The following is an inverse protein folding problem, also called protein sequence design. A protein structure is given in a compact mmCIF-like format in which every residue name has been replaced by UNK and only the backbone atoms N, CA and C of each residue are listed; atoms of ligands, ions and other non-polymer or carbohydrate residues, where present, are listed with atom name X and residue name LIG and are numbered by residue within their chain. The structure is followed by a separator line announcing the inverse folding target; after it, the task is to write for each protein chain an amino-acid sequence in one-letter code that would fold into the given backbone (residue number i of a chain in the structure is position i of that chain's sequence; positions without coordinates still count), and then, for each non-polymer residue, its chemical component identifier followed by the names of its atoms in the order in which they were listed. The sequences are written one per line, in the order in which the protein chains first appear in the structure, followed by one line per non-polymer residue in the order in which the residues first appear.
data_IF_828466988279
#
_entry.id   IF_828466988279
#
_cell.length_a   1.000
_cell.length_b   1.000
_cell.length_c   1.000
_cell.angle_alpha   90.00
_cell.angle_beta   90.00
_cell.angle_gamma   90.00
#
_symmetry.space_group_name_H-M   'P 1'
#
loop_
_entity.id
_entity.type
_entity.pdbx_description
1 polymer ?
#
# COMPACT_ATOMS: atom_id res chain seq x y z
N UNK A 1 -28.55 -1.95 -8.01
CA UNK A 1 -27.55 -0.36 -7.77
C UNK A 1 -26.68 -1.07 -6.81
N UNK A 2 -25.54 -0.87 -7.40
CA UNK A 2 -24.16 -1.04 -6.40
C UNK A 2 -24.15 -0.17 -5.65
N UNK A 3 -23.70 -0.09 -4.25
CA UNK A 3 -23.85 0.79 -3.12
C UNK A 3 -22.04 0.67 -3.39
N UNK A 4 -21.52 1.93 -3.53
CA UNK A 4 -20.24 2.19 -3.61
C UNK A 4 -19.76 2.34 -2.09
N UNK A 5 -20.09 2.84 -1.11
CA UNK A 5 -19.44 3.37 -0.03
C UNK A 5 -19.50 2.14 0.86
N UNK A 6 -20.92 1.35 0.74
CA UNK A 6 -21.17 -0.25 1.08
C UNK A 6 -19.79 -1.01 1.13
N UNK A 7 -19.73 -1.00 -0.06
CA UNK A 7 -18.67 -1.98 -1.11
C UNK A 7 -17.31 -1.77 -0.09
N UNK A 8 -16.87 0.00 -0.15
CA UNK A 8 -15.40 0.30 0.65
C UNK A 8 -15.86 -0.42 1.65
N UNK A 9 -16.62 0.33 2.58
CA UNK A 9 -16.70 -0.43 4.20
C UNK A 9 -16.36 -1.89 4.42
N UNK A 10 -17.29 -2.64 3.06
CA UNK A 10 -17.60 -3.91 3.74
C UNK A 10 -15.75 -4.82 3.17
N UNK A 11 -15.33 -3.86 1.91
CA UNK A 11 -14.00 -4.35 1.67
C UNK A 11 -13.19 -4.30 2.77
N UNK A 12 -13.17 -2.70 2.80
CA UNK A 12 -11.70 -2.16 4.01
C UNK A 12 -12.21 -3.02 5.20
N UNK A 13 -13.23 -3.59 6.09
CA UNK A 13 -13.34 -4.33 7.48
C UNK A 13 -12.95 -5.86 6.74
N UNK A 14 -13.08 -6.57 5.63
CA UNK A 14 -12.72 -8.12 5.19
C UNK A 14 -11.39 -7.89 5.19
N UNK A 15 -10.14 -6.87 4.60
CA UNK A 15 -9.32 -6.82 4.16
C UNK A 15 -8.09 -6.53 5.10
N UNK A 16 -8.79 -5.87 5.88
CA UNK A 16 -8.55 -4.61 7.17
C UNK A 16 -7.30 -3.10 6.37
N UNK A 17 -7.97 -3.18 5.47
CA UNK A 17 -6.96 -2.09 4.52
C UNK A 17 -7.98 -0.72 4.60
N UNK A 18 -7.18 0.19 4.99
CA UNK A 18 -7.36 1.58 5.52
C UNK A 18 -9.07 1.75 4.24
N UNK A 19 -10.06 2.07 4.54
CA UNK A 19 -11.11 2.83 3.61
C UNK A 19 -10.23 3.73 2.85
N UNK A 20 -9.73 4.40 2.86
CA UNK A 20 -8.92 5.16 2.00
C UNK A 20 -8.27 4.73 0.76
N UNK A 21 -7.82 3.65 1.32
CA UNK A 21 -7.38 3.03 -0.04
C UNK A 21 -8.08 2.65 -0.87
N UNK A 22 -9.46 2.19 -0.61
CA UNK A 22 -10.59 1.79 -1.69
C UNK A 22 -11.32 2.75 -2.36
N UNK A 23 -11.23 4.33 -1.62
CA UNK A 23 -11.10 5.36 -1.95
C UNK A 23 -10.56 5.85 -3.46
N UNK A 24 -9.22 5.86 -3.26
CA UNK A 24 -8.35 5.92 -4.18
C UNK A 24 -8.50 5.13 -5.31
N UNK A 25 -8.44 4.08 -4.64
CA UNK A 25 -8.42 2.83 -5.98
C UNK A 25 -10.15 3.12 -7.13
N UNK A 26 -10.90 3.17 -6.47
CA UNK A 26 -11.87 3.24 -6.80
C UNK A 26 -12.04 4.92 -7.69
N UNK A 27 -11.53 5.94 -7.24
CA UNK A 27 -11.31 6.74 -7.74
C UNK A 27 -10.19 6.92 -9.45
N UNK A 28 -9.46 6.07 -9.12
CA UNK A 28 -8.54 5.74 -10.25
C UNK A 28 -9.35 4.88 -11.17
N UNK A 29 -10.26 4.20 -10.93
CA UNK A 29 -11.14 3.78 -11.89
C UNK A 29 -12.52 4.25 -12.72
N UNK A 30 -13.01 4.27 -13.98
CA UNK A 30 -13.98 4.45 -14.41
C UNK A 30 -14.78 3.36 -14.21
N UNK A 31 -15.86 3.96 -13.68
CA UNK A 31 -16.97 2.96 -13.33
C UNK A 31 -17.18 1.76 -14.17
N UNK A 32 -17.38 1.85 -15.55
CA UNK A 32 -17.47 0.71 -16.44
C UNK A 32 -16.54 -0.34 -16.13
N UNK A 33 -15.53 -0.36 -15.65
CA UNK A 33 -13.92 -0.82 -15.43
C UNK A 33 -13.80 -1.61 -14.88
N UNK A 34 -13.58 -2.98 -14.86
CA UNK A 34 -13.30 -3.84 -13.90
C UNK A 34 -11.85 -4.36 -13.76
N UNK A 35 -12.06 -3.94 -13.02
CA UNK A 35 -10.63 -4.09 -12.17
C UNK A 35 -10.86 -4.65 -11.19
N UNK A 36 -9.29 -4.89 -10.31
CA UNK A 36 -8.93 -6.22 -9.51
C UNK A 36 -8.67 -5.11 -8.04
N UNK A 37 -10.02 -5.53 -7.14
CA UNK A 37 -10.18 -5.46 -5.99
C UNK A 37 -9.58 -5.35 -4.90
N UNK A 38 -9.69 -6.95 -4.27
CA UNK A 38 -8.87 -7.18 -3.57
C UNK A 38 -8.69 -8.62 -3.24
N UNK A 39 -7.78 -9.94 -2.97
CA UNK A 39 -7.78 -10.90 -2.30
C UNK A 39 -8.11 -11.00 -0.92
N UNK A 40 -9.07 -12.26 -1.29
CA UNK A 40 -10.08 -12.76 0.08
C UNK A 40 -9.50 -14.07 0.20
N UNK A 41 -9.33 -14.40 1.51
CA UNK A 41 -9.00 -16.07 1.71
C UNK A 41 -10.77 -17.28 1.56
N UNK A 42 -10.77 -18.29 1.20
CA UNK A 42 -11.94 -18.88 1.04
C UNK A 42 -12.84 -18.71 2.31
N UNK A 43 -12.63 -18.59 3.29
CA UNK A 43 -13.19 -18.26 4.57
C UNK A 43 -14.44 -17.03 4.42
N UNK A 44 -13.28 -16.12 4.32
CA UNK A 44 -14.10 -14.83 4.49
C UNK A 44 -14.37 -14.41 3.09
N UNK A 45 -14.01 -15.13 2.11
CA UNK A 45 -15.30 -14.85 0.93
C UNK A 45 -16.52 -15.83 1.06
N UNK A 46 -16.48 -16.90 1.43
CA UNK A 46 -17.54 -17.87 1.98
C UNK A 46 -18.52 -17.49 2.66
N UNK A 47 -17.96 -16.80 3.65
CA UNK A 47 -19.16 -16.33 5.04
C UNK A 47 -19.42 -14.65 4.56
N UNK A 48 -18.99 -14.24 3.34
CA UNK A 48 -19.60 -12.96 3.23
C UNK A 48 -19.81 -13.04 1.25
N UNK A 49 -20.15 -13.97 0.78
CA UNK A 49 -20.58 -14.07 -0.64
C UNK A 49 -21.70 -13.15 -1.14
N UNK A 50 -22.80 -13.25 -0.27
CA UNK A 50 -24.28 -13.22 -0.55
C UNK A 50 -24.05 -11.70 -0.48
N UNK A 51 -23.16 -10.79 0.36
CA UNK A 51 -22.86 -9.50 0.66
C UNK A 51 -21.95 -8.66 -0.18
N UNK A 52 -20.85 -9.08 -0.76
CA UNK A 52 -19.85 -9.20 -1.90
C UNK A 52 -20.58 -9.11 -3.32
N UNK A 53 -21.67 -10.04 -3.77
CA UNK A 53 -22.58 -9.70 -4.48
C UNK A 53 -23.22 -8.74 -4.53
N UNK A 54 -24.02 -8.47 -3.74
CA UNK A 54 -25.36 -7.82 -3.28
C UNK A 54 -25.00 -6.40 -3.55
N UNK A 55 -23.76 -6.20 -2.86
CA UNK A 55 -23.43 -4.45 -2.39
C UNK A 55 -22.25 -4.30 -3.57
N UNK A 56 -21.32 -5.09 -3.37
CA UNK A 56 -20.06 -4.62 -4.67
C UNK A 56 -20.41 -5.26 -6.25
N UNK A 57 -21.31 -6.30 -6.68
CA UNK A 57 -21.39 -6.64 -7.90
C UNK A 57 -20.13 -7.48 -8.09
N UNK A 58 -19.53 -8.11 -7.49
CA UNK A 58 -18.53 -9.11 -7.60
C UNK A 58 -18.23 -10.38 -8.45
N UNK A 59 -17.64 -10.68 -9.09
CA UNK A 59 -17.53 -12.09 -10.07
C UNK A 59 -16.30 -12.13 -9.79
N UNK A 60 -15.92 -13.69 -9.08
CA UNK A 60 -14.69 -14.40 -8.97
C UNK A 60 -14.10 -14.79 -10.57
N UNK A 61 -12.99 -14.17 -11.06
CA UNK A 61 -12.51 -14.23 -12.02
C UNK A 61 -11.42 -15.09 -12.19
N UNK A 62 -10.69 -15.50 -10.97
CA UNK A 62 -9.77 -16.22 -10.64
C UNK A 62 -9.43 -17.08 -9.58
N UNK A 63 -9.39 -18.58 -9.65
CA UNK A 63 -8.84 -19.67 -8.41
C UNK A 63 -7.53 -19.91 -8.69
N UNK A 64 -6.66 -18.93 -7.72
CA UNK A 64 -5.35 -19.50 -7.74
C UNK A 64 -4.82 -19.99 -6.56
N UNK A 65 -4.32 -21.55 -6.43
CA UNK A 65 -3.69 -21.70 -5.40
C UNK A 65 -2.12 -21.10 -5.05
N UNK A 66 -2.60 -19.73 -4.76
CA UNK A 66 -1.35 -18.97 -4.27
C UNK A 66 -0.95 -19.44 -2.85
N UNK A 67 0.32 -18.95 -2.27
CA UNK A 67 0.51 -18.97 -1.21
C UNK A 67 -0.01 -17.73 0.15
N UNK A 68 -1.12 -18.49 0.82
CA UNK A 68 -1.85 -17.83 1.53
C UNK A 68 -1.39 -17.28 2.59
N UNK A 69 -1.30 -15.40 3.54
CA UNK A 69 -1.28 -14.80 4.70
C UNK A 69 -2.55 -14.89 5.41
N UNK A 70 -2.68 -15.66 6.09
CA UNK A 70 -3.68 -15.30 7.15
C UNK A 70 -3.39 -13.99 8.14
N UNK A 71 -5.27 -13.42 7.91
CA UNK A 71 -5.54 -12.65 8.94
C UNK A 71 -4.74 -11.20 8.01
N UNK A 72 -4.78 -11.18 6.79
CA UNK A 72 -5.36 -10.29 5.62
C UNK A 72 -4.25 -9.28 5.93
N UNK A 73 -2.90 -9.88 5.48
CA UNK A 73 -1.87 -9.28 5.82
C UNK A 73 -1.38 -8.27 6.89
N UNK A 74 -1.97 -8.73 8.06
CA UNK A 74 -1.16 -7.94 9.69
C UNK A 74 -0.11 -8.20 9.91
N UNK A 75 0.55 -9.23 9.50
CA UNK A 75 1.65 -9.66 9.39
C UNK A 75 3.02 -9.22 8.55
N UNK A 76 2.44 -8.94 7.19
CA UNK A 76 2.89 -8.86 6.21
C UNK A 76 4.41 -8.83 6.13
N UNK A 77 4.62 -7.63 7.53
CA UNK A 77 5.94 -7.29 7.07
C UNK A 77 6.72 -8.71 7.83
N UNK A 78 6.47 -9.28 9.14
CA UNK A 78 7.14 -10.08 9.68
C UNK A 78 7.16 -11.55 8.97
N UNK A 79 6.00 -12.17 8.53
CA UNK A 79 5.72 -12.74 7.57
C UNK A 79 6.62 -12.90 6.35
N UNK A 80 6.54 -12.05 5.63
CA UNK A 80 7.00 -11.94 4.43
C UNK A 80 5.92 -12.30 2.85
N UNK A 81 6.92 -12.17 2.72
CA UNK A 81 6.01 -12.34 1.19
C UNK A 81 6.96 -13.81 0.32
N UNK A 82 6.40 -14.27 -0.47
CA UNK A 82 7.27 -14.96 -1.54
C UNK A 82 6.79 -14.81 -3.00
N UNK A 83 7.75 -14.95 -3.85
CA UNK A 83 8.12 -13.99 -5.31
C UNK A 83 8.81 -15.09 -5.86
N UNK A 84 8.52 -14.87 -7.59
CA UNK A 84 9.97 -15.71 -7.90
C UNK A 84 11.27 -15.03 -8.43
N UNK A 85 12.55 -16.24 -8.19
CA UNK A 85 13.31 -15.87 -8.33
C UNK A 85 13.89 -14.80 -9.38
N UNK A 86 15.02 -13.44 -9.03
CA UNK A 86 14.86 -12.75 -9.95
C UNK A 86 16.02 -13.23 -10.19
N UNK A 87 16.54 -12.21 -11.75
CA UNK A 87 17.56 -12.74 -12.40
C UNK A 87 18.57 -12.58 -11.68
N UNK A 88 19.29 -11.86 -10.34
CA UNK A 88 20.15 -11.21 -9.45
C UNK A 88 20.09 -12.43 -8.47
N UNK A 89 19.38 -13.32 -8.32
CA UNK A 89 19.09 -14.32 -7.54
C UNK A 89 19.55 -15.70 -7.64
N UNK A 90 19.37 -15.56 -9.36
CA UNK A 90 19.31 -16.81 -10.03
C UNK A 90 20.64 -17.96 -9.78
N UNK A 91 21.90 -17.28 -9.68
CA UNK A 91 22.63 -17.99 -9.27
C UNK A 91 23.00 -18.51 -8.08
N UNK A 92 22.62 -17.72 -7.37
CA UNK A 92 22.73 -18.32 -5.76
C UNK A 92 21.46 -19.65 -5.68
N UNK A 93 20.47 -19.46 -6.28
CA UNK A 93 19.47 -20.28 -5.98
C UNK A 93 19.57 -21.52 -7.05
N UNK A 94 20.03 -20.97 -8.02
CA UNK A 94 20.51 -22.55 -8.94
C UNK A 94 21.73 -23.46 -8.22
N UNK A 95 22.39 -23.10 -7.57
CA UNK A 95 23.05 -23.77 -6.99
C UNK A 95 22.92 -24.58 -5.56
N UNK A 96 21.97 -23.95 -4.98
CA UNK A 96 21.31 -24.64 -3.91
C UNK A 96 19.68 -25.61 -4.07
N UNK A 97 19.99 -25.82 -5.82
CA UNK A 97 19.19 -26.87 -6.63
C UNK A 97 17.69 -26.07 -7.01
N UNK A 98 17.33 -25.04 -6.94
CA UNK A 98 16.32 -24.38 -7.42
C UNK A 98 16.62 -23.74 -8.93
N UNK A 99 14.68 -23.90 -9.77
CA UNK A 99 15.10 -23.49 -11.12
C UNK A 99 14.41 -22.21 -11.26
N UNK A 100 14.81 -21.48 -12.42
CA UNK A 100 14.59 -20.31 -11.84
C UNK A 100 12.75 -19.60 -12.22
N UNK A 101 11.91 -20.45 -11.99
CA UNK A 101 10.48 -20.19 -12.53
C UNK A 101 10.03 -20.73 -10.45
N UNK A 102 10.69 -21.38 -9.82
CA UNK A 102 10.56 -21.37 -8.36
C UNK A 102 10.14 -20.16 -7.88
N UNK A 103 9.22 -20.30 -6.58
CA UNK A 103 8.81 -19.03 -5.72
C UNK A 103 9.49 -19.32 -4.39
N UNK A 104 10.39 -18.14 -4.01
CA UNK A 104 11.00 -18.39 -2.95
C UNK A 104 10.84 -17.24 -2.19
N UNK A 105 10.44 -17.33 -0.91
CA UNK A 105 10.76 -16.30 0.04
C UNK A 105 11.16 -15.18 -0.05
N UNK A 106 11.20 -13.89 -0.15
CA UNK A 106 11.58 -12.30 -1.00
C UNK A 106 11.95 -11.62 0.20
N UNK A 107 11.18 -11.98 1.14
CA UNK A 107 11.10 -11.46 2.94
C UNK A 107 10.65 -12.18 3.91
N UNK A 108 10.86 -11.10 5.55
CA UNK A 108 10.48 -11.90 6.65
C UNK A 108 11.00 -13.60 6.58
N UNK A 109 10.29 -14.35 7.26
CA UNK A 109 10.19 -15.72 7.96
C UNK A 109 9.93 -16.25 6.81
N UNK A 110 9.55 -16.37 5.64
CA UNK A 110 9.42 -16.60 4.38
C UNK A 110 11.07 -16.75 3.71
N UNK A 111 11.31 -15.57 4.04
CA UNK A 111 13.12 -15.72 3.85
C UNK A 111 13.75 -16.41 4.31
N UNK A 112 13.67 -16.08 5.89
CA UNK A 112 14.94 -16.39 6.58
C UNK A 112 14.54 -17.99 6.92
N UNK A 113 12.95 -18.86 6.75
CA UNK A 113 13.15 -20.74 6.81
C UNK A 113 13.15 -20.52 5.34
N UNK A 114 13.34 -20.14 4.59
CA UNK A 114 13.38 -20.59 3.20
C UNK A 114 13.86 -22.39 2.88
N UNK A 115 14.90 -22.60 3.34
CA UNK A 115 15.72 -24.04 3.56
C UNK A 115 14.89 -25.13 4.19
N UNK A 116 14.30 -24.51 5.54
CA UNK A 116 12.74 -25.14 6.25
C UNK A 116 12.00 -25.53 5.57
N UNK A 117 11.22 -24.72 4.93
CA UNK A 117 10.27 -24.13 4.41
C UNK A 117 9.75 -24.85 3.45
N UNK A 118 10.71 -24.37 2.21
CA UNK A 118 10.84 -25.26 0.82
C UNK A 118 11.29 -26.84 0.85
N UNK A 119 12.11 -27.52 1.83
CA UNK A 119 13.07 -28.45 2.09
C UNK A 119 13.85 -28.41 0.95
N UNK A 120 13.81 -29.76 0.33
CA UNK A 120 14.92 -30.09 -0.97
C UNK A 120 14.17 -30.89 -1.94
N UNK A 121 14.17 -30.48 -2.84
CA UNK A 121 13.68 -30.95 -4.32
C UNK A 121 14.56 -32.69 -4.44
N UNK A 122 13.47 -33.38 -4.54
CA UNK A 122 13.73 -34.76 -5.11
C UNK A 122 14.23 -34.52 -6.80
N UNK A 123 14.87 -35.92 -7.01
CA UNK A 123 15.50 -35.39 -8.62
C UNK A 123 15.94 -36.83 -9.20
N UNK A 124 15.09 -37.14 -10.18
CA UNK A 124 15.41 -38.74 -10.91
C UNK A 124 15.39 -38.67 -12.04
N UNK A 125 16.36 -39.37 -12.73
CA UNK A 125 17.35 -39.22 -13.96
C UNK A 125 16.32 -40.64 -14.39
N UNK A 126 15.37 -40.51 -15.60
CA UNK A 126 14.68 -42.10 -16.29
C UNK A 126 14.50 -41.53 -17.91
N UNK A 127 14.32 -42.58 -18.47
CA UNK A 127 13.82 -42.71 -19.78
C UNK A 127 12.86 -42.75 -19.68
N UNK A 128 12.12 -42.25 -20.66
CA UNK A 128 9.99 -42.73 -20.49
C UNK A 128 9.94 -42.65 -21.99
N UNK A 129 9.21 -43.34 -22.68
CA UNK A 129 8.72 -43.67 -24.23
C UNK A 129 7.70 -42.87 -24.18
N UNK A 130 7.32 -42.32 -25.21
CA UNK A 130 6.46 -41.30 -25.80
C UNK A 130 4.94 -41.96 -24.61
N UNK A 131 4.80 -42.59 -24.77
CA UNK A 131 3.71 -42.87 -23.90
C UNK A 131 3.65 -42.61 -22.19
N UNK A 132 4.59 -41.90 -21.49
CA UNK A 132 4.94 -41.75 -20.55
C UNK A 132 5.32 -43.19 -19.26
N UNK A 133 5.44 -43.95 -20.36
CA UNK A 133 5.84 -45.75 -19.32
C UNK A 133 7.29 -45.74 -19.20
N UNK A 134 7.68 -45.76 -18.05
CA UNK A 134 9.57 -45.70 -17.61
C UNK A 134 9.86 -46.92 -17.73
N UNK A 135 10.98 -46.55 -18.82
CA UNK A 135 11.60 -47.85 -19.39
C UNK A 135 12.83 -48.01 -18.00
N UNK A 136 13.72 -47.16 -17.35
CA UNK A 136 14.32 -47.22 -17.09
C UNK A 136 14.65 -45.97 -16.36
N UNK A 137 15.09 -46.18 -14.36
CA UNK A 137 16.01 -44.81 -13.96
C UNK A 137 17.28 -45.19 -13.99
N UNK A 138 18.22 -44.17 -14.09
CA UNK A 138 19.63 -44.25 -13.60
C UNK A 138 20.11 -44.10 -12.40
N UNK A 139 19.58 -43.03 -12.03
CA UNK A 139 19.32 -42.02 -10.12
C UNK A 139 18.78 -41.29 -9.84
N UNK A 140 18.47 -41.81 -8.30
CA UNK A 140 18.08 -40.34 -7.81
C UNK A 140 18.49 -39.78 -6.53
N UNK A 141 18.27 -38.61 -6.40
CA UNK A 141 18.89 -37.49 -5.36
C UNK A 141 17.48 -37.44 -4.30
N UNK A 142 17.60 -37.93 -3.31
CA UNK A 142 16.30 -38.20 -2.28
C UNK A 142 16.39 -36.23 -1.94
N UNK A 143 15.10 -36.20 -2.06
CA UNK A 143 14.62 -34.88 -1.61
C UNK A 143 14.46 -34.62 -0.04
N UNK A 144 14.29 -33.46 0.52
CA UNK A 144 13.31 -33.46 1.98
C UNK A 144 12.19 -32.59 2.09
N UNK A 145 11.40 -33.30 2.85
CA UNK A 145 10.08 -32.63 2.90
C UNK A 145 9.73 -31.50 3.45
N UNK A 146 8.99 -30.43 2.56
CA UNK A 146 8.77 -28.72 3.55
C UNK A 146 8.48 -28.98 4.82
N UNK A 147 9.49 -28.03 6.24
CA UNK A 147 9.13 -28.37 7.46
C UNK A 147 8.29 -27.36 8.13
N UNK A 148 7.30 -27.57 8.86
CA UNK A 148 6.73 -25.91 8.89
C UNK A 148 7.23 -25.48 10.06
N UNK A 149 7.16 -24.03 10.01
CA UNK A 149 8.01 -23.04 11.10
C UNK A 149 6.93 -22.90 12.14
N UNK A 150 7.11 -23.17 13.31
CA UNK A 150 6.08 -22.35 14.35
C UNK A 150 6.72 -21.19 15.23
N UNK A 151 5.69 -20.04 15.01
CA UNK A 151 6.27 -18.88 16.02
C UNK A 151 5.97 -18.68 17.72
N UNK A 152 6.58 -17.83 18.37
CA UNK A 152 6.26 -17.30 19.23
C UNK A 152 5.43 -16.45 19.05
N UNK A 153 4.66 -15.97 18.26
CA UNK A 153 3.88 -14.97 17.98
C UNK A 153 2.50 -15.14 18.13
N UNK A 154 1.63 -14.22 19.13
CA UNK A 154 0.50 -14.78 18.78
C UNK A 154 -0.25 -14.12 17.97
N UNK A 155 -0.85 -14.79 17.28
CA UNK A 155 -1.76 -14.12 15.89
C UNK A 155 -3.08 -13.43 16.79
N UNK A 156 -3.77 -13.65 17.91
CA UNK A 156 -5.15 -13.23 17.94
C UNK A 156 -4.91 -11.70 18.57
N UNK A 157 -3.51 -11.10 19.53
CA UNK A 157 -3.06 -9.62 19.68
C UNK A 157 -2.29 -8.93 18.38
N UNK A 158 -1.69 -9.86 17.49
CA UNK A 158 -0.96 -9.43 16.17
C UNK A 158 -2.38 -8.86 15.24
N UNK A 159 -3.41 -9.42 15.20
CA UNK A 159 -4.39 -9.05 14.67
C UNK A 159 -4.81 -7.78 15.17
N UNK A 160 -5.35 -7.73 16.44
CA UNK A 160 -6.03 -6.67 17.39
C UNK A 160 -5.10 -5.03 16.90
N UNK A 161 -4.30 -5.71 17.32
CA UNK A 161 -2.61 -4.49 17.09
C UNK A 161 -3.05 -3.94 15.67
N UNK A 162 -3.37 -4.59 14.47
CA UNK A 162 -3.47 -4.16 12.94
C UNK A 162 -4.36 -3.67 12.61
N UNK A 163 -5.38 -3.98 13.32
CA UNK A 163 -6.66 -3.33 13.38
C UNK A 163 -6.57 -2.11 13.93
N UNK A 164 -6.54 -1.72 15.06
CA UNK A 164 -6.40 -0.45 16.18
C UNK A 164 -5.64 0.30 15.13
N UNK A 165 -4.31 -0.07 14.36
CA UNK A 165 -3.78 1.03 14.00
C UNK A 165 -4.14 1.61 12.57
N UNK A 166 -5.31 0.60 11.51
CA UNK A 166 -5.41 0.75 10.67
C UNK A 166 -6.89 1.94 10.75
N UNK A 167 -7.40 1.35 12.27
CA UNK A 167 -8.41 2.80 12.67
C UNK A 167 -7.91 3.96 12.78
N UNK A 168 -6.53 4.17 13.58
CA UNK A 168 -6.14 4.94 13.94
C UNK A 168 -5.97 6.07 12.93
N UNK A 169 -5.24 5.57 11.70
CA UNK A 169 -4.91 5.73 10.51
C UNK A 169 -5.72 6.51 9.88
N UNK A 170 -6.68 5.64 9.84
CA UNK A 170 -8.09 6.79 9.01
C UNK A 170 -8.77 7.46 9.37
N UNK A 171 -9.11 7.14 10.84
CA UNK A 171 -9.09 9.02 11.75
C UNK A 171 -8.36 9.87 11.67
N UNK A 172 -7.05 9.97 11.56
CA UNK A 172 -6.06 10.43 11.62
C UNK A 172 -5.83 11.04 10.13
N UNK A 173 -6.18 10.78 9.30
CA UNK A 173 -5.76 11.05 7.76
C UNK A 173 -6.45 12.32 7.00
N UNK A 174 -7.63 12.81 7.61
CA UNK A 174 -8.01 13.99 7.07
C UNK A 174 -7.53 15.18 7.71
N UNK A 175 -6.59 14.49 8.74
CA UNK A 175 -6.16 15.91 9.29
C UNK A 175 -3.84 15.80 9.11
N UNK A 176 -3.30 15.54 9.54
CA UNK A 176 -1.76 15.13 9.49
C UNK A 176 -1.30 14.04 8.56
N UNK A 177 -2.41 13.04 8.77
CA UNK A 177 -2.21 12.24 8.13
C UNK A 177 -2.68 11.69 6.51
N UNK A 178 -2.78 12.95 6.14
CA UNK A 178 -3.11 13.94 4.29
C UNK A 178 -1.79 14.09 4.34
N UNK A 179 -1.06 13.76 3.43
CA UNK A 179 0.67 13.62 2.51
C UNK A 179 0.25 14.23 1.70
N UNK A 180 -0.17 15.36 1.32
CA UNK A 180 -1.05 16.47 0.23
C UNK A 180 0.07 17.56 0.75
N UNK A 181 0.71 17.66 -0.02
CA UNK A 181 1.69 18.64 -0.47
C UNK A 181 1.33 19.83 -0.46
N UNK A 182 1.66 20.81 -0.54
CA UNK A 182 0.35 21.91 0.39
C UNK A 182 0.12 22.98 -1.19
N UNK A 183 -1.62 22.84 -1.20
CA UNK A 183 -2.66 23.24 -1.37
C UNK A 183 -1.78 24.60 -2.38
N UNK A 184 -1.52 24.27 -3.62
CA UNK A 184 -2.11 25.43 -4.40
C UNK A 184 -3.34 25.43 -5.06
N UNK A 185 -4.10 26.37 -4.20
CA UNK A 185 -5.35 27.01 -4.57
C UNK A 185 -6.31 26.43 -5.32
N UNK A 186 -7.00 25.90 -4.64
CA UNK A 186 -8.44 26.14 -4.87
C UNK A 186 -9.09 27.60 -5.46
N UNK A 187 -9.20 27.67 -6.68
CA UNK A 187 -9.81 29.25 -7.15
C UNK A 187 -11.08 28.43 -7.75
N UNK A 188 -12.50 28.92 -6.53
CA UNK A 188 -13.17 28.36 -6.97
C UNK A 188 -13.99 28.99 -7.97
N UNK A 189 -15.05 28.45 -8.47
CA UNK A 189 -15.91 28.60 -9.51
C UNK A 189 -16.32 30.19 -8.88
N UNK A 190 -16.49 30.99 -9.50
CA UNK A 190 -17.56 32.55 -9.75
C UNK A 190 -17.75 32.65 -11.36
N UNK A 191 -19.17 31.95 -11.80
CA UNK A 191 -19.62 32.47 -12.65
C UNK A 191 -19.89 33.99 -12.74
N UNK A 192 -19.21 34.54 -13.84
CA UNK A 192 -20.17 36.25 -15.12
C UNK A 192 -20.27 35.53 -16.25
N UNK A 193 -20.95 36.04 -16.96
CA UNK A 193 -21.82 35.91 -17.96
C UNK A 193 -20.92 36.07 -19.44
N UNK A 194 -21.19 36.06 -20.52
CA UNK A 194 -20.70 35.91 -21.47
C UNK A 194 -20.25 37.42 -22.41
N UNK A 195 -19.17 37.86 -22.85
CA UNK A 195 -19.15 38.53 -24.19
C UNK A 195 -18.16 37.63 -25.29
N UNK A 196 -19.11 38.17 -25.98
CA UNK A 196 -19.41 37.82 -27.87
C UNK A 196 -17.97 38.02 -28.24
N UNK A 197 -17.95 37.20 -29.33
CA UNK A 197 -17.28 36.85 -30.67
C UNK A 197 -16.83 38.39 -31.17
N UNK A 198 -15.73 38.28 -31.57
CA UNK A 198 -14.88 38.71 -32.76
C UNK A 198 -13.41 37.92 -32.69
N UNK A 199 -13.10 37.53 -33.58
CA UNK A 199 -12.36 36.96 -34.88
C UNK A 199 -11.13 37.84 -34.79
N UNK A 200 -9.99 37.60 -34.95
CA UNK A 200 -9.01 37.38 -35.92
C UNK A 200 -7.61 37.45 -35.65
N UNK A 201 -7.17 36.16 -36.85
CA UNK A 201 -5.49 35.89 -37.59
C UNK A 201 -4.94 36.16 -36.67
N UNK A 202 -3.95 34.99 -36.46
CA UNK A 202 -2.20 34.90 -36.46
C UNK A 202 -1.64 36.41 -37.00
N UNK A 203 -0.63 36.46 -36.43
CA UNK A 203 0.32 37.63 -37.20
C UNK A 203 2.28 37.26 -36.34
N UNK A 204 2.57 36.25 -36.79
CA UNK A 204 4.39 36.85 -36.98
C UNK A 204 5.34 37.32 -35.88
N UNK A 205 6.12 36.63 -35.64
CA UNK A 205 7.23 37.34 -34.87
C UNK A 205 8.51 38.14 -36.15
N UNK A 206 8.33 39.05 -35.16
CA UNK A 206 9.65 39.92 -36.05
C UNK A 206 10.14 40.47 -34.86
N UNK A 207 11.63 40.59 -34.98
CA UNK A 207 13.31 40.90 -34.47
C UNK A 207 13.60 41.90 -34.04
N UNK A 208 13.96 41.75 -32.60
CA UNK A 208 15.30 42.84 -32.30
C UNK A 208 15.38 43.63 -30.51
N UNK A 209 15.53 43.44 -29.48
CA UNK A 209 16.71 43.57 -29.15
C UNK A 209 17.30 42.79 -28.18
N UNK A 210 18.34 43.62 -28.04
CA UNK A 210 19.56 42.50 -27.33
C UNK A 210 20.01 42.91 -25.96
N UNK A 211 20.92 41.64 -25.32
CA UNK A 211 21.70 41.38 -24.13
C UNK A 211 21.03 41.87 -22.64
N UNK A 212 20.99 41.07 -22.05
CA UNK A 212 22.21 40.26 -21.30
C UNK A 212 22.48 39.53 -20.21
N UNK A 213 22.93 38.35 -20.17
CA UNK A 213 23.59 37.43 -19.09
C UNK A 213 24.45 38.40 -18.57
N UNK A 214 24.38 38.20 -16.57
CA UNK A 214 24.76 36.49 -16.69
C UNK A 214 24.23 36.78 -15.33
N UNK A 215 24.23 35.52 -14.36
CA UNK A 215 25.04 34.41 -13.66
C UNK A 215 24.84 33.56 -12.79
N UNK A 216 24.88 32.51 -13.15
CA UNK A 216 24.44 31.29 -12.77
C UNK A 216 25.68 31.53 -11.16
N UNK A 217 25.32 31.08 -9.95
CA UNK A 217 26.09 30.80 -8.69
C UNK A 217 25.58 29.46 -8.12
N UNK A 218 26.76 28.76 -7.91
CA UNK A 218 26.13 27.52 -6.71
C UNK A 218 26.35 28.08 -5.39
N UNK A 219 25.55 27.04 -4.63
CA UNK A 219 26.21 27.25 -3.18
C UNK A 219 25.38 26.20 -2.87
N UNK A 220 25.63 24.64 -2.85
CA UNK A 220 26.42 24.11 -1.00
C UNK A 220 25.30 23.89 -0.37
N UNK A 221 25.15 22.54 0.14
CA UNK A 221 24.19 22.32 1.23
C UNK A 221 24.87 22.82 2.54
N UNK A 222 24.57 22.95 3.49
CA UNK A 222 24.74 22.45 5.41
C UNK A 222 23.45 23.13 6.19
N UNK A 223 23.42 21.42 6.86
CA UNK A 223 22.54 21.13 8.10
C UNK A 223 21.85 22.78 8.76
N UNK A 224 20.74 22.49 9.35
CA UNK A 224 20.75 22.19 11.00
C UNK A 224 19.57 21.52 11.32
N UNK A 225 19.28 20.75 12.33
CA UNK A 225 18.68 20.32 13.44
C UNK A 225 18.66 21.29 14.57
N UNK A 226 17.45 21.46 14.75
CA UNK A 226 17.36 22.34 16.30
C UNK A 226 16.18 21.45 16.87
N UNK A 227 16.40 20.73 17.94
CA UNK A 227 15.18 20.31 18.67
C UNK A 227 15.08 21.48 19.93
N UNK A 228 13.80 21.64 20.48
CA UNK A 228 13.58 23.00 21.46
C UNK A 228 12.57 21.63 22.26
N UNK A 229 12.95 21.73 23.36
CA UNK A 229 12.25 21.17 24.59
C UNK A 229 12.55 21.96 26.00
N UNK A 230 12.01 22.05 27.08
CA UNK A 230 11.23 23.12 27.55
C UNK A 230 12.32 23.76 28.62
N UNK A 231 11.50 25.49 28.96
CA UNK A 231 12.42 26.15 29.50
C UNK A 231 11.09 26.75 30.61
N UNK A 232 11.38 25.91 31.73
CA UNK A 232 10.94 25.73 33.41
C UNK A 232 11.39 27.00 34.32
N UNK A 233 11.24 28.32 34.57
CA UNK A 233 11.31 28.93 35.51
C UNK A 233 10.48 29.68 36.55
N UNK A 234 10.61 29.25 37.64
CA UNK A 234 9.66 30.21 38.60
C UNK A 234 9.72 31.13 39.07
N UNK A 235 9.11 32.61 39.58
CA UNK A 235 9.21 32.86 40.68
C UNK A 235 7.26 33.49 41.46
N UNK A 236 7.13 33.19 42.35
CA UNK A 236 6.53 33.93 43.27
C UNK A 236 5.88 35.49 43.44
N UNK A 237 4.89 34.77 43.71
CA UNK A 237 3.70 35.75 44.87
C UNK A 237 3.37 37.10 45.00
N UNK A 238 2.43 37.57 44.60
CA UNK A 238 1.81 38.43 44.91
C UNK A 238 -0.17 38.44 44.57
N UNK A 239 -1.02 38.37 44.94
CA UNK A 239 -2.34 38.59 45.19
C UNK A 239 -2.61 40.32 45.70
N UNK A 240 -3.90 40.91 44.84
CA UNK A 240 -4.99 41.10 45.80
C UNK A 240 -5.83 41.28 44.47
N UNK A 241 -7.53 40.44 44.97
CA UNK A 241 -8.55 40.60 44.84
C UNK A 241 -8.59 41.96 43.73
N UNK A 242 -10.01 42.05 42.95
CA UNK A 242 -11.11 42.05 43.24
C UNK A 242 -12.04 42.29 41.38
N UNK A 243 -13.57 42.03 41.92
CA UNK A 243 -14.50 42.24 41.14
C UNK A 243 -14.80 42.53 39.75
N UNK A 244 -15.05 42.10 38.89
CA UNK A 244 -16.79 42.27 38.03
C UNK A 244 -16.50 43.31 37.04
N UNK A 245 -17.66 43.29 35.87
CA UNK A 245 -18.76 44.08 35.39
C UNK A 245 -18.57 43.56 33.48
N UNK A 246 -19.91 43.55 33.44
CA UNK A 246 -20.21 42.64 32.19
C UNK A 246 -20.00 44.38 30.87
N UNK A 247 -20.51 43.94 29.61
CA UNK A 247 -20.97 44.60 28.08
C UNK A 247 -20.36 45.88 28.18
N UNK A 248 -20.10 46.20 26.52
CA UNK A 248 -21.58 45.67 25.75
C UNK A 248 -20.58 46.04 24.18
N UNK A 249 -21.68 45.22 23.17
CA UNK A 249 -21.30 45.56 21.56
C UNK A 249 -21.17 47.15 21.34
N UNK A 250 -20.41 47.34 20.75
CA UNK A 250 -20.52 48.05 19.20
C UNK A 250 -20.46 47.93 17.78
N UNK A 251 -21.67 48.22 16.86
CA UNK A 251 -21.70 47.54 15.44
C UNK A 251 -21.37 48.99 14.59
N UNK A 252 -20.73 48.46 14.21
CA UNK A 252 -20.88 49.47 12.98
C UNK A 252 -20.94 48.79 11.49
#
# INVERSE_FOLDING_TARGET
MTDEQGCKALISRLTRRPFIAFDILFAANFPETIFYLAELNAEDYDANQAALTSTCGVSITLDRETRTYYGNNAMSHVAGHVGQITADQQAQYEALGYSAGDLIGQGGVERMFERALAGTPERTLRITEPGGVVLREFSSIGGSAPTPVQMTIDRELQLVVAQAMADAYDFAYPTWGSRRFPAMARRSYWMSKPAKSSRWSAFRCSTHCCSTRPRLSRRAASSRFSRSAPTRANRSSTMPHSHGIRRDRCTS
#
